data_IF_137169360573
#
_entry.id   IF_137169360573
#
_cell.length_a   1.000
_cell.length_b   1.000
_cell.length_c   1.000
_cell.angle_alpha   90.00
_cell.angle_beta   90.00
_cell.angle_gamma   90.00
#
_symmetry.space_group_name_H-M   'P 1'
#
loop_
_entity.id
_entity.type
_entity.pdbx_description
1 polymer ?
#
# COMPACT_ATOMS: atom_id res chain seq x y z
N UNK A 1 -71.60 29.98 -9.86
CA UNK A 1 -70.88 30.86 -8.50
C UNK A 1 -70.02 31.01 -8.06
N UNK A 2 -68.92 31.97 -8.61
CA UNK A 2 -67.66 31.94 -7.90
C UNK A 2 -67.42 32.49 -5.58
N UNK A 3 -66.61 32.47 -5.28
CA UNK A 3 -64.88 32.84 -5.46
C UNK A 3 -64.20 32.36 -4.88
N UNK A 4 -62.90 32.73 -5.20
CA UNK A 4 -61.43 32.43 -4.26
C UNK A 4 -60.40 31.33 -4.26
N UNK A 5 -59.13 31.46 -4.83
CA UNK A 5 -58.43 32.17 -5.07
C UNK A 5 -56.65 32.34 -4.44
N UNK A 6 -55.77 32.60 -5.43
CA UNK A 6 -54.50 33.01 -5.09
C UNK A 6 -53.72 32.18 -4.45
N UNK A 7 -52.46 31.68 -5.06
CA UNK A 7 -51.54 32.77 -5.49
C UNK A 7 -50.13 32.18 -5.95
N UNK A 8 -49.84 32.77 -7.07
CA UNK A 8 -47.68 32.72 -7.35
C UNK A 8 -47.29 31.61 -7.11
N UNK A 9 -46.59 31.43 -8.65
CA UNK A 9 -45.48 30.93 -8.87
C UNK A 9 -44.43 31.82 -8.09
N UNK A 10 -42.96 31.46 -7.34
CA UNK A 10 -42.22 30.98 -8.06
C UNK A 10 -40.84 30.08 -7.81
N UNK A 11 -40.22 29.86 -8.38
CA UNK A 11 -38.56 29.45 -8.55
C UNK A 11 -38.46 27.75 -8.82
N UNK A 12 -38.72 27.37 -9.83
CA UNK A 12 -37.64 26.07 -9.85
C UNK A 12 -36.40 26.60 -9.29
N UNK A 13 -35.83 25.58 -7.89
CA UNK A 13 -34.25 25.98 -7.44
C UNK A 13 -33.42 24.88 -8.45
N UNK A 14 -32.99 25.53 -9.44
CA UNK A 14 -31.63 25.12 -10.04
C UNK A 14 -30.41 25.07 -8.77
N UNK A 15 -29.86 24.24 -8.18
CA UNK A 15 -29.44 24.21 -7.46
C UNK A 15 -28.41 23.47 -8.27
N UNK A 16 -27.70 24.70 -8.93
CA UNK A 16 -26.29 24.27 -9.83
C UNK A 16 -25.34 24.25 -9.14
N UNK A 17 -25.16 23.12 -8.32
CA UNK A 17 -24.48 23.31 -7.76
C UNK A 17 -22.31 23.68 -8.06
N UNK A 18 -22.71 25.12 -7.55
CA UNK A 18 -21.11 25.94 -8.03
C UNK A 18 -20.71 25.06 -7.35
N UNK A 19 -19.49 24.72 -8.68
CA UNK A 19 -17.99 24.10 -8.07
C UNK A 19 -17.72 25.01 -7.93
N UNK A 20 -17.37 25.20 -6.57
CA UNK A 20 -16.33 26.26 -5.98
C UNK A 20 -14.85 25.99 -6.62
N UNK A 21 -14.81 26.72 -7.85
CA UNK A 21 -13.48 27.27 -8.22
C UNK A 21 -12.14 26.53 -7.13
N UNK A 22 -11.84 25.71 -7.23
CA UNK A 22 -10.48 25.95 -6.64
C UNK A 22 -9.74 26.63 -6.54
N UNK A 23 -9.62 27.81 -5.71
CA UNK A 23 -8.44 28.77 -5.98
C UNK A 23 -7.19 28.00 -5.78
N UNK A 24 -6.48 27.80 -6.67
CA UNK A 24 -5.25 27.11 -6.95
C UNK A 24 -4.19 28.43 -6.39
N UNK A 25 -3.04 27.74 -5.26
CA UNK A 25 -2.43 29.26 -5.31
C UNK A 25 -1.60 29.59 -6.25
N UNK A 26 -1.35 30.15 -6.29
CA UNK A 26 -0.40 30.74 -7.49
C UNK A 26 0.87 31.65 -6.98
N UNK A 27 2.11 31.55 -7.43
CA UNK A 27 3.08 32.01 -7.06
C UNK A 27 3.87 32.65 -8.40
N UNK A 28 4.47 33.67 -7.84
CA UNK A 28 4.72 34.38 -9.37
C UNK A 28 6.14 35.16 -8.47
N UNK A 29 7.40 36.08 -9.25
CA UNK A 29 8.61 36.26 -9.32
C UNK A 29 9.29 36.91 -10.40
N UNK A 30 9.86 37.76 -11.05
CA UNK A 30 10.78 37.54 -11.60
C UNK A 30 12.21 36.92 -11.65
N UNK A 31 12.73 36.61 -12.54
CA UNK A 31 14.15 35.85 -12.49
C UNK A 31 15.14 37.32 -11.78
N UNK A 32 15.69 37.03 -11.35
CA UNK A 32 16.85 37.90 -10.40
C UNK A 32 18.03 37.47 -11.53
N UNK A 33 19.27 38.35 -11.45
CA UNK A 33 20.48 38.34 -12.17
C UNK A 33 21.00 37.04 -11.85
N UNK A 34 21.05 36.61 -10.33
CA UNK A 34 21.94 35.22 -10.40
C UNK A 34 21.79 33.95 -11.03
N UNK A 35 20.45 34.35 -11.15
CA UNK A 35 19.53 33.01 -11.87
C UNK A 35 19.83 32.97 -13.62
N UNK A 36 20.17 33.72 -14.16
CA UNK A 36 20.76 34.39 -15.42
C UNK A 36 21.04 32.57 -16.31
N UNK A 37 20.78 32.32 -17.37
CA UNK A 37 21.27 31.13 -17.57
C UNK A 37 21.02 30.15 -17.01
N UNK A 38 20.66 29.98 -15.57
CA UNK A 38 19.86 28.78 -15.09
C UNK A 38 18.88 27.74 -15.92
N UNK A 39 18.82 27.03 -15.29
CA UNK A 39 17.96 25.60 -16.19
C UNK A 39 16.65 26.36 -15.03
N UNK A 40 14.90 26.56 -15.55
CA UNK A 40 14.22 26.51 -15.39
C UNK A 40 13.95 25.90 -14.08
N UNK A 41 13.78 24.58 -13.75
CA UNK A 41 13.84 23.61 -12.95
C UNK A 41 14.99 24.34 -11.78
N UNK A 42 15.88 25.07 -12.05
CA UNK A 42 16.59 24.97 -10.94
C UNK A 42 16.33 26.81 -10.51
N UNK A 43 15.69 27.56 -11.24
CA UNK A 43 15.17 28.96 -10.79
C UNK A 43 14.09 29.18 -10.18
N UNK A 44 13.08 27.66 -10.55
CA UNK A 44 11.85 27.44 -9.65
C UNK A 44 12.20 27.32 -8.28
N UNK A 45 13.53 26.31 -8.33
CA UNK A 45 13.23 25.87 -6.75
C UNK A 45 13.57 27.38 -5.77
N UNK A 46 14.51 28.56 -6.44
CA UNK A 46 14.85 29.55 -5.65
C UNK A 46 13.88 30.16 -5.23
N UNK A 47 12.70 29.92 -5.99
CA UNK A 47 11.30 30.88 -5.84
C UNK A 47 10.26 30.09 -4.97
N UNK A 48 10.73 29.09 -4.86
CA UNK A 48 9.67 28.10 -4.00
C UNK A 48 10.59 26.93 -3.22
N UNK A 49 11.40 27.35 -2.01
CA UNK A 49 12.82 27.01 -1.66
C UNK A 49 11.85 25.30 -0.81
N UNK A 50 10.77 25.43 -0.12
CA UNK A 50 9.88 24.91 0.48
C UNK A 50 9.44 23.05 -0.27
N UNK A 51 9.34 23.47 -2.09
CA UNK A 51 9.41 22.26 -2.47
C UNK A 51 10.67 21.87 -3.45
N UNK A 52 10.28 20.41 -3.61
CA UNK A 52 11.04 19.53 -4.15
C UNK A 52 11.55 19.99 -5.82
N UNK A 53 12.27 19.65 -6.40
CA UNK A 53 13.15 19.80 -7.64
C UNK A 53 11.87 18.66 -8.19
N UNK A 54 11.73 17.70 -8.01
CA UNK A 54 10.81 16.74 -8.37
C UNK A 54 9.17 17.07 -8.63
N UNK A 55 8.79 17.97 -7.59
CA UNK A 55 7.80 17.77 -7.68
C UNK A 55 7.46 19.55 -8.66
N UNK A 56 8.44 20.62 -8.85
CA UNK A 56 8.44 21.78 -9.90
C UNK A 56 8.66 20.60 -11.06
N UNK A 57 9.22 20.02 -11.38
CA UNK A 57 9.40 19.46 -12.35
C UNK A 57 7.74 18.32 -13.10
N UNK A 58 7.45 17.67 -12.30
CA UNK A 58 6.11 17.22 -12.28
C UNK A 58 4.78 18.53 -12.64
N UNK A 59 4.93 19.71 -11.59
CA UNK A 59 4.20 20.62 -12.51
C UNK A 59 4.17 21.52 -13.59
N UNK A 60 5.63 21.57 -14.26
CA UNK A 60 6.22 21.89 -15.42
C UNK A 60 5.65 20.95 -16.51
N UNK A 61 5.70 19.48 -16.38
CA UNK A 61 5.24 18.36 -17.27
C UNK A 61 3.23 18.28 -17.17
N UNK A 62 3.04 19.17 -16.04
CA UNK A 62 1.25 19.31 -16.57
C UNK A 62 0.51 20.93 -16.98
N UNK A 63 2.07 21.51 -17.53
CA UNK A 63 1.36 22.75 -17.61
C UNK A 63 1.27 23.80 -17.05
N UNK A 64 1.88 23.74 -15.38
CA UNK A 64 1.00 24.69 -14.49
C UNK A 64 2.18 25.69 -13.97
N UNK A 65 3.22 25.58 -15.22
CA UNK A 65 4.49 26.98 -14.92
C UNK A 65 4.47 27.18 -16.33
N UNK A 66 4.84 29.09 -15.82
CA UNK A 66 4.80 29.78 -17.26
C UNK A 66 5.60 30.74 -16.83
N UNK A 67 6.17 30.88 -18.61
CA UNK A 67 7.69 32.22 -18.44
C UNK A 67 6.95 33.02 -19.55
N UNK A 68 7.19 34.70 -19.02
CA UNK A 68 6.37 35.51 -19.48
C UNK A 68 4.62 34.78 -20.39
N UNK A 69 4.02 34.47 -19.28
CA UNK A 69 3.27 34.44 -19.91
C UNK A 69 2.37 33.00 -20.96
N UNK A 70 3.71 32.50 -20.96
CA UNK A 70 3.53 31.27 -22.12
C UNK A 70 3.93 30.08 -20.86
N UNK A 71 3.15 29.46 -21.47
CA UNK A 71 3.34 27.40 -20.44
C UNK A 71 4.45 27.01 -20.93
N UNK A 72 5.62 26.77 -19.95
CA UNK A 72 6.47 25.86 -20.49
C UNK A 72 6.50 24.47 -19.49
N UNK A 73 6.69 23.18 -20.51
CA UNK A 73 6.75 21.99 -19.77
C UNK A 73 8.27 21.32 -19.62
N UNK A 74 9.46 22.03 -20.53
CA UNK A 74 11.02 21.73 -20.63
C UNK A 74 11.43 22.49 -19.17
N UNK A 75 11.74 21.64 -18.34
CA UNK A 75 12.64 22.07 -17.39
C UNK A 75 14.31 22.31 -17.83
N UNK A 76 15.05 21.90 -18.88
CA UNK A 76 16.13 22.66 -18.98
C UNK A 76 15.91 23.91 -20.19
N UNK A 77 14.73 24.38 -20.32
CA UNK A 77 14.88 25.91 -20.84
C UNK A 77 15.89 26.69 -19.50
N UNK A 78 16.66 27.43 -20.32
CA UNK A 78 17.39 28.44 -19.28
C UNK A 78 16.47 29.92 -19.65
N UNK A 79 16.89 30.20 -18.30
CA UNK A 79 15.48 31.27 -17.92
C UNK A 79 16.68 32.66 -18.20
N UNK A 80 16.13 33.55 -18.31
CA UNK A 80 16.89 34.89 -18.34
C UNK A 80 16.78 35.83 -17.72
N UNK A 81 17.25 36.97 -16.58
CA UNK A 81 17.04 37.73 -15.41
C UNK A 81 16.27 38.86 -15.94
N UNK A 82 15.32 38.96 -15.25
CA UNK A 82 13.69 39.86 -16.02
C UNK A 82 12.69 38.79 -16.46
N UNK A 83 12.43 37.74 -16.62
CA UNK A 83 11.99 36.81 -17.55
C UNK A 83 10.76 36.29 -15.77
N UNK A 84 9.42 36.93 -16.53
CA UNK A 84 8.27 36.79 -15.21
C UNK A 84 7.80 35.40 -15.29
N UNK A 85 8.47 34.77 -13.79
CA UNK A 85 7.95 33.10 -13.93
C UNK A 85 6.71 33.40 -13.28
N UNK A 86 5.48 32.22 -13.39
CA UNK A 86 4.59 31.77 -12.19
C UNK A 86 4.35 30.49 -12.42
N UNK A 87 3.53 30.08 -11.24
CA UNK A 87 3.78 28.62 -10.87
C UNK A 87 2.35 28.38 -10.12
N UNK A 88 1.43 27.78 -10.57
CA UNK A 88 -0.11 26.97 -10.21
C UNK A 88 0.40 26.14 -9.09
N UNK A 89 0.13 26.25 -7.85
CA UNK A 89 0.55 25.11 -7.24
C UNK A 89 -0.50 23.95 -7.63
N UNK A 90 -0.12 23.01 -7.61
CA UNK A 90 -1.34 21.67 -8.26
C UNK A 90 -1.13 20.97 -7.00
N UNK A 91 -1.86 20.20 -6.18
CA UNK A 91 -1.28 19.14 -5.27
C UNK A 91 -1.20 18.03 -6.21
N UNK A 92 0.11 16.88 -5.14
CA UNK A 92 0.25 15.71 -5.74
C UNK A 92 -1.13 14.86 -5.67
N UNK A 93 -0.61 13.85 -6.93
CA UNK A 93 -1.71 12.86 -6.39
C UNK A 93 -1.69 11.95 -5.33
N UNK A 94 0.30 12.12 -4.36
CA UNK A 94 0.07 11.82 -3.08
C UNK A 94 -0.29 12.73 -2.03
N UNK A 95 -0.50 14.03 -2.36
CA UNK A 95 -0.89 14.51 -1.43
C UNK A 95 -2.35 14.54 -1.40
N UNK A 96 -3.16 14.04 -2.19
CA UNK A 96 -4.67 14.19 -2.76
C UNK A 96 -5.02 12.78 -2.04
N UNK A 97 -4.13 11.67 -1.96
CA UNK A 97 -4.24 9.70 -2.12
C UNK A 97 -4.51 9.92 -0.13
N UNK A 98 -4.77 10.66 1.14
CA UNK A 98 -5.53 10.24 2.68
C UNK A 98 -6.49 11.26 2.24
N UNK A 99 -7.61 10.79 1.47
CA UNK A 99 -8.77 11.17 1.49
C UNK A 99 -9.79 9.42 1.73
N UNK A 100 -10.95 9.83 2.56
CA UNK A 100 -11.53 8.64 3.11
C UNK A 100 -12.21 8.32 1.89
N UNK A 101 -12.33 6.90 2.31
CA UNK A 101 -13.41 5.83 0.83
C UNK A 101 -14.19 5.07 1.79
N UNK A 102 -15.48 5.03 0.95
CA UNK A 102 -16.56 3.73 1.90
C UNK A 102 -15.74 2.20 1.38
N UNK A 103 -15.07 1.91 1.43
CA UNK A 103 -14.54 0.41 0.87
C UNK A 103 -15.25 -0.50 1.89
N UNK A 104 -15.63 -1.99 1.64
CA UNK A 104 -15.76 -2.54 2.72
C UNK A 104 -14.88 -2.93 3.57
N UNK A 105 -15.07 -3.06 4.35
CA UNK A 105 -13.86 -4.00 5.39
C UNK A 105 -14.48 -5.36 6.20
N UNK A 106 -14.04 -6.33 6.30
CA UNK A 106 -14.52 -7.45 6.99
C UNK A 106 -13.32 -7.79 8.29
N UNK A 107 -14.21 -6.73 9.28
CA UNK A 107 -13.59 -6.54 10.74
C UNK A 107 -13.64 -7.93 11.69
N UNK A 108 -12.82 -8.71 12.32
CA UNK A 108 -12.44 -9.33 12.60
C UNK A 108 -12.52 -9.81 14.27
N UNK A 109 -11.94 -8.25 14.93
CA UNK A 109 -12.02 -7.95 16.14
C UNK A 109 -11.80 -6.47 16.21
N UNK A 110 -12.36 -5.81 17.37
CA UNK A 110 -12.51 -4.35 17.68
C UNK A 110 -13.33 -3.95 19.09
N UNK A 111 -12.02 -3.49 19.56
CA UNK A 111 -12.23 -2.81 21.29
C UNK A 111 -11.85 -0.82 20.84
N UNK A 112 -11.95 0.05 22.26
CA UNK A 112 -11.28 0.82 22.11
C UNK A 112 -9.91 1.40 21.77
N UNK A 113 -9.15 0.10 21.28
CA UNK A 113 -7.94 0.79 21.09
C UNK A 113 -7.43 0.13 19.84
N UNK A 114 -7.79 -1.25 19.29
CA UNK A 114 -7.22 -1.61 17.99
C UNK A 114 -8.57 -2.82 16.98
N UNK A 115 -7.93 -2.46 15.86
CA UNK A 115 -9.16 -3.45 14.79
C UNK A 115 -8.48 -4.30 14.41
N UNK A 116 -8.86 -5.26 14.41
CA UNK A 116 -8.27 -6.66 13.40
C UNK A 116 -9.22 -6.60 12.25
N UNK A 117 -8.63 -6.54 10.78
CA UNK A 117 -9.27 -6.66 9.90
C UNK A 117 -8.87 -7.90 9.17
N UNK A 118 -9.27 -8.26 8.12
CA UNK A 118 -9.33 -9.65 7.68
C UNK A 118 -9.33 -8.77 5.97
N UNK A 119 -8.18 -8.39 5.38
CA UNK A 119 -7.87 -8.07 4.06
C UNK A 119 -8.35 -8.50 2.93
N UNK A 120 -8.96 -7.85 2.05
CA UNK A 120 -9.24 -8.97 0.60
C UNK A 120 -8.28 -9.14 0.17
N UNK A 121 -8.03 -9.48 -1.08
CA UNK A 121 -6.72 -9.82 -2.01
C UNK A 121 -7.42 -8.67 -2.89
N UNK A 122 -6.28 -8.47 -3.64
CA UNK A 122 -6.83 -6.96 -4.47
C UNK A 122 -6.58 -5.07 -4.02
N UNK A 123 -6.76 -5.45 -2.62
CA UNK A 123 -6.53 -4.51 -2.17
C UNK A 123 -5.20 -3.75 -1.61
N UNK A 124 -4.77 -2.63 -1.90
CA UNK A 124 -3.49 -2.24 -1.54
C UNK A 124 -3.42 -1.54 0.23
N UNK A 125 -2.26 -1.94 0.85
CA UNK A 125 -2.73 -0.95 2.13
C UNK A 125 -2.37 -0.12 2.31
N UNK A 126 -1.65 0.97 1.77
CA UNK A 126 -1.64 2.32 1.59
C UNK A 126 -1.33 3.06 0.54
N UNK A 127 -1.33 4.50 -0.08
CA UNK A 127 -1.44 4.65 -1.03
C UNK A 127 0.29 4.72 -1.41
N UNK A 128 0.14 4.13 -3.00
CA UNK A 128 1.37 4.21 -3.56
C UNK A 128 1.70 4.40 -4.80
N UNK A 129 2.52 4.84 -5.88
CA UNK A 129 2.76 5.31 -7.00
C UNK A 129 1.86 3.95 -7.72
N UNK A 130 0.83 4.39 -8.50
CA UNK A 130 0.21 3.45 -9.25
C UNK A 130 -1.19 3.27 -8.12
N UNK A 131 -1.00 3.50 -7.04
CA UNK A 131 -2.52 3.21 -6.04
C UNK A 131 -2.86 3.67 -5.01
N UNK A 132 -3.16 5.61 -5.84
CA UNK A 132 -3.41 6.54 -4.83
C UNK A 132 -4.37 6.43 -4.18
N UNK A 133 -5.67 5.74 -4.66
CA UNK A 133 -7.18 5.13 -3.88
C UNK A 133 -7.45 4.08 -3.84
N UNK A 134 -8.33 4.03 -3.33
CA UNK A 134 -8.91 2.39 -2.87
C UNK A 134 -8.25 1.54 -2.28
N UNK A 135 -7.51 1.74 -1.02
CA UNK A 135 -6.10 1.62 -0.60
C UNK A 135 -7.00 1.07 0.85
N UNK A 136 -6.90 0.33 2.05
CA UNK A 136 -6.96 -0.28 3.46
C UNK A 136 -6.88 1.05 4.12
N UNK A 137 -5.80 1.93 4.07
CA UNK A 137 -5.90 3.32 4.26
C UNK A 137 -7.01 4.59 4.51
N UNK A 138 -7.60 4.49 3.03
CA UNK A 138 -8.70 4.92 2.66
C UNK A 138 -10.14 4.41 3.63
N UNK A 139 -9.86 3.21 3.26
CA UNK A 139 -11.40 2.21 4.10
C UNK A 139 -11.51 2.76 5.56
N UNK A 140 -10.17 2.58 6.06
CA UNK A 140 -9.86 3.15 7.88
C UNK A 140 -10.46 4.64 7.94
N UNK A 141 -9.86 5.28 6.72
CA UNK A 141 -9.94 7.29 7.08
C UNK A 141 -11.77 7.11 6.88
N UNK A 142 -12.20 6.54 6.20
CA UNK A 142 -14.18 6.96 6.32
C UNK A 142 -14.66 5.68 7.17
N UNK A 143 -14.25 4.94 8.05
CA UNK A 143 -14.96 4.11 8.94
C UNK A 143 -14.74 4.66 10.43
N UNK A 144 -13.72 5.23 10.69
CA UNK A 144 -12.87 6.12 12.19
C UNK A 144 -12.65 7.24 11.76
N UNK A 145 -13.10 8.46 11.97
CA UNK A 145 -12.73 9.62 12.01
C UNK A 145 -11.34 9.82 13.51
N UNK A 146 -11.36 9.00 14.08
CA UNK A 146 -10.12 8.79 15.13
C UNK A 146 -8.62 8.36 14.40
N UNK A 147 -9.10 7.39 12.99
CA UNK A 147 -7.67 7.33 11.71
C UNK A 147 -7.13 8.71 11.12
N UNK A 148 -7.73 9.32 10.87
CA UNK A 148 -7.04 10.71 10.47
C UNK A 148 -6.33 11.52 11.29
N UNK A 149 -5.94 11.03 12.62
CA UNK A 149 -5.16 11.77 13.64
C UNK A 149 -4.35 10.33 14.46
N UNK A 150 -4.05 9.28 13.42
CA UNK A 150 -3.11 8.28 13.94
C UNK A 150 -2.16 8.41 12.71
N UNK A 151 -0.96 8.20 13.13
CA UNK A 151 0.09 8.08 11.27
C UNK A 151 -0.29 6.91 10.80
N UNK A 152 0.15 7.08 9.68
CA UNK A 152 -0.30 6.09 8.31
C UNK A 152 -2.27 5.46 9.18
N UNK A 153 -3.08 6.16 9.56
CA UNK A 153 -4.51 5.65 9.80
C UNK A 153 -3.98 4.45 10.29
N UNK A 154 -3.03 4.17 11.77
CA UNK A 154 -3.15 3.46 12.61
C UNK A 154 -2.63 1.80 12.27
N UNK A 155 -1.91 2.31 10.83
CA UNK A 155 -1.51 0.91 10.14
C UNK A 155 0.08 0.44 10.34
N UNK A 156 0.33 -0.31 11.09
CA UNK A 156 1.29 -0.84 12.35
C UNK A 156 2.14 -1.81 11.41
N UNK A 157 2.01 -2.27 10.02
CA UNK A 157 2.35 -3.27 9.07
C UNK A 157 1.50 -3.89 8.01
N UNK A 158 2.05 -4.36 7.15
CA UNK A 158 1.44 -4.13 5.32
C UNK A 158 1.32 -6.01 5.15
N UNK A 159 0.35 -6.15 4.29
CA UNK A 159 0.30 -7.46 3.41
C UNK A 159 0.78 -6.86 1.73
N UNK A 160 1.39 -7.40 1.09
CA UNK A 160 1.14 -7.63 -0.71
C UNK A 160 -0.27 -6.87 -1.27
N UNK A 161 -0.61 -6.24 -2.50
CA UNK A 161 -1.73 -6.16 -2.88
C UNK A 161 -3.08 -7.25 -3.11
N UNK A 162 -1.90 -8.60 -3.79
CA UNK A 162 -2.78 -9.70 -3.35
C UNK A 162 -2.67 -10.78 -2.47
N UNK A 163 -2.21 -10.24 -1.61
CA UNK A 163 -1.89 -11.19 -0.42
C UNK A 163 -3.26 -11.33 0.66
N UNK A 164 -4.28 -11.94 1.32
CA UNK A 164 -4.95 -11.82 1.35
C UNK A 164 -4.86 -12.03 2.98
N UNK A 165 -5.63 -11.77 4.07
CA UNK A 165 -5.92 -12.43 5.48
C UNK A 165 -5.64 -10.91 6.86
N UNK A 166 -5.04 -11.69 7.79
CA UNK A 166 -5.02 -10.51 9.10
C UNK A 166 -4.33 -9.78 9.13
N UNK A 167 -4.69 -8.59 9.33
CA UNK A 167 -4.01 -7.48 9.75
C UNK A 167 -4.38 -6.85 11.08
N UNK A 168 -3.54 -6.36 11.84
CA UNK A 168 -3.85 -5.45 13.30
C UNK A 168 -3.78 -3.97 12.78
N UNK A 169 -4.60 -2.96 13.77
CA UNK A 169 -4.37 -1.63 12.68
C UNK A 169 -5.34 -0.63 14.32
N UNK A 170 -3.90 -0.24 14.44
CA UNK A 170 -4.21 0.90 15.98
C UNK A 170 -5.06 1.84 15.74
N UNK A 171 -6.23 2.14 16.74
CA UNK A 171 -7.43 3.20 16.79
C UNK A 171 -6.56 4.36 17.66
N UNK A 172 -6.12 4.23 18.25
CA UNK A 172 -4.68 5.57 19.22
C UNK A 172 -3.49 5.80 18.74
N UNK A 173 -2.53 6.30 19.41
CA UNK A 173 -1.12 6.91 18.86
C UNK A 173 -0.34 5.92 20.15
N UNK A 174 -1.23 6.01 20.84
CA UNK A 174 -0.41 4.79 22.24
C UNK A 174 -0.33 3.63 21.92
N UNK A 175 -1.65 3.13 21.32
CA UNK A 175 -1.30 1.39 20.94
C UNK A 175 -0.73 1.75 19.52
N UNK A 176 -0.27 2.46 18.46
CA UNK A 176 -0.04 2.54 17.75
C UNK A 176 1.88 2.50 17.70
N UNK A 177 2.13 2.81 18.91
CA UNK A 177 3.28 3.02 19.40
C UNK A 177 4.36 1.43 20.14
N UNK A 178 3.42 1.17 21.16
CA UNK A 178 3.13 -0.16 21.37
C UNK A 178 3.72 -1.45 20.55
N UNK A 179 2.02 -1.26 19.17
CA UNK A 179 2.17 -2.70 18.41
C UNK A 179 3.18 -2.22 17.85
N UNK A 180 3.99 -1.26 16.99
CA UNK A 180 4.87 -1.21 16.34
C UNK A 180 6.49 -1.60 17.12
N UNK A 181 6.63 -1.47 18.72
CA UNK A 181 7.49 -2.22 19.60
C UNK A 181 7.19 -3.29 19.65
N UNK A 182 6.27 -3.97 19.88
CA UNK A 182 6.14 -5.80 19.79
C UNK A 182 6.30 -6.15 18.63
N UNK A 183 6.12 -5.55 17.21
CA UNK A 183 6.40 -5.88 15.75
C UNK A 183 7.82 -5.77 15.80
N UNK A 184 8.47 -5.12 16.58
CA UNK A 184 10.09 -4.80 16.02
C UNK A 184 11.06 -5.56 17.67
N UNK A 185 10.23 -5.90 18.28
CA UNK A 185 10.67 -7.31 19.47
C UNK A 185 10.45 -8.27 18.50
N UNK A 186 9.25 -8.58 17.64
CA UNK A 186 8.79 -9.78 17.29
C UNK A 186 8.14 -10.53 18.10
N UNK A 187 7.43 -10.03 19.26
CA UNK A 187 6.52 -10.43 20.12
C UNK A 187 5.14 -10.66 19.31
N UNK A 188 4.72 -10.29 18.06
CA UNK A 188 3.36 -10.84 17.45
C UNK A 188 3.93 -11.52 16.20
N UNK A 189 3.02 -12.81 16.25
CA UNK A 189 2.83 -14.18 15.75
C UNK A 189 2.28 -14.41 14.96
N UNK A 190 2.48 -13.85 13.49
CA UNK A 190 2.07 -13.57 12.07
C UNK A 190 2.28 -15.27 11.61
N UNK A 191 1.51 -15.65 11.45
CA UNK A 191 1.58 -17.39 9.82
C UNK A 191 0.99 -17.10 9.08
N UNK A 192 1.05 -17.27 7.96
CA UNK A 192 0.63 -17.76 6.63
C UNK A 192 0.49 -19.01 6.22
N UNK A 193 -0.75 -19.36 5.35
CA UNK A 193 -1.09 -20.41 4.87
C UNK A 193 -0.63 -20.16 3.01
N UNK A 194 0.22 -20.75 2.08
CA UNK A 194 0.45 -20.65 0.88
C UNK A 194 0.77 -22.06 0.03
N UNK A 195 -0.07 -21.62 -0.96
CA UNK A 195 -0.11 -22.69 -1.98
C UNK A 195 1.21 -22.63 -2.95
N UNK A 196 1.87 -23.47 -2.72
CA UNK A 196 3.54 -23.76 -3.81
C UNK A 196 3.16 -24.34 -5.14
N UNK A 197 4.05 -24.33 -6.09
CA UNK A 197 4.12 -25.26 -7.56
C UNK A 197 5.16 -26.44 -6.87
N UNK A 198 5.16 -27.56 -7.56
CA UNK A 198 5.85 -28.62 -7.19
C UNK A 198 5.66 -29.17 -5.72
N UNK A 199 5.79 -30.87 -6.47
CA UNK A 199 5.60 -31.65 -5.00
C UNK A 199 6.86 -31.30 -3.77
N UNK A 200 6.35 -31.42 -2.78
CA UNK A 200 7.52 -30.76 -1.70
C UNK A 200 8.32 -32.13 -1.33
N UNK A 201 9.54 -32.11 -1.76
CA UNK A 201 10.77 -33.11 -1.63
C UNK A 201 11.43 -32.62 -0.57
N UNK A 202 11.74 -33.98 0.73
CA UNK A 202 12.78 -34.00 1.45
C UNK A 202 12.00 -34.01 2.74
N UNK A 203 12.54 -32.96 4.08
CA UNK A 203 12.43 -32.52 5.30
C UNK A 203 10.96 -31.86 4.90
N UNK A 204 10.21 -32.04 5.93
CA UNK A 204 9.12 -31.52 6.07
C UNK A 204 8.86 -29.97 6.82
N UNK A 205 9.78 -30.01 7.22
CA UNK A 205 9.98 -28.28 7.76
C UNK A 205 11.29 -28.17 7.17
N UNK A 206 11.28 -26.41 6.90
CA UNK A 206 12.45 -25.60 5.99
C UNK A 206 12.73 -24.34 6.60
N UNK A 207 13.99 -23.82 7.23
CA UNK A 207 14.29 -22.41 7.63
C UNK A 207 14.93 -21.87 6.16
N UNK A 208 14.48 -20.49 5.90
CA UNK A 208 15.23 -19.98 4.82
C UNK A 208 15.37 -18.65 5.76
N UNK A 209 16.90 -18.83 5.96
CA UNK A 209 17.64 -17.27 7.01
C UNK A 209 18.55 -16.72 5.99
N UNK A 210 17.62 -15.82 4.92
CA UNK A 210 18.73 -15.26 3.65
C UNK A 210 18.19 -13.58 3.07
N UNK A 211 19.23 -12.64 3.55
CA UNK A 211 19.04 -11.55 3.31
C UNK A 211 17.90 -11.31 2.24
N UNK A 212 16.97 -10.09 2.37
CA UNK A 212 16.32 -10.29 0.81
C UNK A 212 16.71 -8.06 0.60
N UNK A 213 16.99 -7.50 -0.39
CA UNK A 213 16.67 -6.39 -1.48
C UNK A 213 16.23 -6.30 -2.39
N UNK A 214 16.47 -4.84 -3.29
CA UNK A 214 15.92 -4.92 -4.25
C UNK A 214 16.68 -5.80 -5.36
N UNK A 215 16.52 -6.47 -6.43
CA UNK A 215 16.45 -7.37 -6.97
C UNK A 215 17.91 -6.53 -8.80
N UNK A 216 19.12 -6.77 -8.25
CA UNK A 216 19.98 -6.09 -9.17
C UNK A 216 19.85 -6.13 -10.87
N UNK A 217 18.84 -7.20 -10.86
CA UNK A 217 18.91 -7.00 -12.54
C UNK A 217 17.40 -6.39 -12.52
N UNK A 218 16.82 -6.77 -11.98
CA UNK A 218 15.34 -5.95 -12.05
C UNK A 218 14.57 -5.19 -10.80
N UNK A 219 14.80 -3.56 -10.88
CA UNK A 219 15.10 -3.23 -9.30
C UNK A 219 12.90 -2.78 -9.30
N UNK A 220 12.53 -3.40 -9.95
CA UNK A 220 10.76 -3.33 -9.89
C UNK A 220 10.52 -4.95 -8.57
N UNK A 221 11.78 -5.80 -8.73
CA UNK A 221 11.86 -6.95 -7.79
C UNK A 221 11.98 -6.94 -6.45
N UNK A 222 12.21 -7.77 -5.85
CA UNK A 222 13.07 -7.89 -4.34
C UNK A 222 13.98 -9.28 -4.72
N UNK A 223 14.57 -9.65 -4.21
CA UNK A 223 15.21 -10.90 -4.72
C UNK A 223 16.11 -11.45 -3.06
N UNK A 224 16.53 -12.27 -3.11
CA UNK A 224 17.30 -12.80 -2.00
C UNK A 224 19.15 -12.74 -2.53
N UNK A 225 19.78 -11.42 -1.82
CA UNK A 225 20.68 -10.87 -1.99
C UNK A 225 21.79 -11.16 -1.15
N UNK A 226 23.17 -11.52 -1.52
CA UNK A 226 24.47 -10.97 -0.88
C UNK A 226 24.77 -9.81 -0.17
N UNK A 227 24.29 -9.57 1.18
CA UNK A 227 24.60 -7.80 2.19
C UNK A 227 25.70 -7.46 1.89
N UNK A 228 26.91 -8.36 1.30
CA UNK A 228 28.21 -8.03 1.03
C UNK A 228 28.32 -7.29 -0.19
N UNK A 229 27.91 -7.98 -1.20
CA UNK A 229 27.28 -7.78 -2.31
C UNK A 229 26.07 -6.03 -2.83
N UNK A 230 25.37 -6.58 -2.73
CA UNK A 230 24.18 -5.61 -2.26
C UNK A 230 23.45 -4.83 -1.60
N UNK A 231 22.69 -3.73 -1.50
CA UNK A 231 21.88 -3.16 -0.06
C UNK A 231 20.44 -4.24 0.03
N UNK A 232 20.44 -4.52 1.34
CA UNK A 232 19.27 -5.19 1.49
C UNK A 232 19.07 -5.96 2.99
N UNK A 233 17.65 -6.44 3.56
CA UNK A 233 17.89 -6.26 5.12
C UNK A 233 18.01 -7.76 5.01
N UNK A 234 18.24 -8.65 6.87
CA UNK A 234 17.95 -9.60 6.77
C UNK A 234 16.81 -10.23 7.20
N UNK A 235 16.23 -11.40 6.56
CA UNK A 235 14.75 -11.77 6.09
C UNK A 235 15.06 -13.13 6.94
N UNK A 236 14.15 -14.00 7.71
CA UNK A 236 14.20 -15.15 8.26
C UNK A 236 12.31 -15.55 7.91
N UNK A 237 12.20 -16.72 7.53
CA UNK A 237 11.20 -17.17 7.55
C UNK A 237 11.15 -18.85 7.47
N UNK A 238 10.28 -19.23 8.36
CA UNK A 238 10.39 -21.11 8.58
C UNK A 238 9.18 -21.74 7.72
N UNK A 239 9.00 -22.76 7.06
CA UNK A 239 8.03 -23.45 6.60
C UNK A 239 8.24 -24.49 7.23
N UNK A 240 6.46 -24.80 6.88
CA UNK A 240 6.56 -26.60 7.29
C UNK A 240 5.05 -27.05 6.30
N UNK A 241 5.73 -28.27 5.82
CA UNK A 241 4.59 -28.35 4.52
C UNK A 241 3.31 -29.01 5.72
N UNK A 242 2.19 -28.57 5.85
CA UNK A 242 1.24 -29.01 5.97
C UNK A 242 0.50 -30.26 4.91
N UNK A 243 0.22 -30.08 3.59
CA UNK A 243 -0.43 -31.29 2.76
C UNK A 243 0.59 -31.43 1.60
N UNK A 244 1.08 -32.23 1.02
CA UNK A 244 1.83 -31.83 -0.45
C UNK A 244 1.04 -33.62 -1.14
N UNK A 245 1.19 -32.89 -2.42
CA UNK A 245 0.47 -34.04 -3.57
C UNK A 245 1.58 -33.89 -5.18
N UNK A 246 1.18 -34.06 -5.88
CA UNK A 246 2.11 -34.25 -7.40
C UNK A 246 2.09 -32.90 -7.98
N UNK A 247 1.18 -31.96 -7.88
CA UNK A 247 0.88 -30.76 -8.34
C UNK A 247 1.96 -30.06 -7.52
N UNK A 248 1.91 -29.88 -5.93
CA UNK A 248 2.28 -28.53 -5.68
C UNK A 248 2.09 -29.34 -3.80
N UNK A 249 2.13 -28.14 -3.09
CA UNK A 249 1.71 -27.45 -1.63
C UNK A 249 1.05 -27.14 -1.08
N UNK A 250 0.88 -27.48 0.17
CA UNK A 250 0.13 -26.16 1.27
C UNK A 250 1.01 -26.41 2.12
N UNK A 251 1.64 -25.05 2.13
CA UNK A 251 2.54 -24.71 3.25
C UNK A 251 2.00 -24.01 4.22
N UNK A 252 2.54 -24.22 5.95
CA UNK A 252 2.51 -22.74 6.43
C UNK A 252 3.84 -22.43 6.14
N UNK A 253 3.85 -20.93 6.83
CA UNK A 253 4.93 -19.95 7.13
C UNK A 253 4.82 -18.89 8.02
N UNK A 254 5.95 -18.83 9.00
CA UNK A 254 5.89 -18.12 9.95
C UNK A 254 7.30 -17.04 10.02
N UNK A 255 6.62 -15.80 10.17
CA UNK A 255 7.69 -14.70 9.90
C UNK A 255 8.28 -14.26 11.45
N UNK A 256 9.36 -14.25 10.89
CA UNK A 256 10.20 -13.64 11.87
C UNK A 256 11.24 -12.41 12.03
N UNK A 257 10.33 -12.03 10.14
CA UNK A 257 10.80 -11.03 9.82
C UNK A 257 9.95 -10.20 8.71
N UNK A 258 9.35 -8.91 8.71
CA UNK A 258 8.30 -8.46 7.73
C UNK A 258 8.95 -7.97 6.26
N UNK A 259 9.88 -8.13 5.31
CA UNK A 259 10.16 -7.56 4.25
C UNK A 259 9.50 -7.80 2.89
N UNK A 260 9.31 -6.99 2.41
CA UNK A 260 8.70 -6.78 0.98
C UNK A 260 8.77 -8.45 0.40
N UNK A 261 7.61 -8.39 -0.17
CA UNK A 261 7.44 -9.92 -0.82
C UNK A 261 8.45 -11.30 -0.27
N UNK A 262 8.43 -10.99 0.74
CA UNK A 262 9.28 -11.91 1.57
C UNK A 262 9.20 -13.38 1.80
N UNK A 263 7.78 -13.81 1.83
CA UNK A 263 7.19 -15.60 1.99
C UNK A 263 7.37 -15.67 0.23
N UNK A 264 6.87 -14.99 -0.52
CA UNK A 264 7.32 -14.99 -2.14
C UNK A 264 8.73 -15.39 -2.64
N UNK A 265 9.26 -14.16 -2.37
CA UNK A 265 11.17 -14.49 -2.51
C UNK A 265 11.71 -15.84 -2.25
N UNK A 266 11.64 -16.11 -0.96
CA UNK A 266 12.11 -17.05 -0.04
C UNK A 266 11.38 -18.34 -0.82
N UNK A 267 10.01 -18.45 -1.01
CA UNK A 267 9.55 -19.83 -1.48
C UNK A 267 9.95 -19.86 -3.08
N UNK A 268 10.04 -19.17 -3.51
CA UNK A 268 10.94 -19.48 -5.32
C UNK A 268 12.22 -19.29 -5.11
N UNK A 269 12.99 -19.00 -4.18
CA UNK A 269 14.68 -19.22 -3.94
C UNK A 269 14.56 -20.55 -3.50
N UNK A 270 14.02 -21.76 -2.97
CA UNK A 270 13.81 -22.51 -2.50
C UNK A 270 13.21 -23.87 -3.91
N UNK A 271 13.13 -23.34 -4.78
CA UNK A 271 12.45 -23.95 -5.87
C UNK A 271 10.80 -24.02 -5.61
N UNK A 272 9.90 -23.72 -5.06
CA UNK A 272 8.87 -23.68 -4.68
C UNK A 272 8.07 -22.46 -4.58
N UNK A 273 7.78 -21.35 -5.87
CA UNK A 273 7.29 -20.51 -6.51
C UNK A 273 5.44 -20.43 -5.66
N UNK A 274 5.13 -19.20 -5.20
CA UNK A 274 3.34 -19.78 -5.03
C UNK A 274 3.06 -20.01 -6.53
N UNK A 275 1.96 -20.41 -6.09
CA UNK A 275 0.66 -20.96 -7.10
C UNK A 275 0.37 -19.63 -7.79
N UNK A 276 0.50 -18.98 -9.62
CA UNK A 276 -0.46 -17.49 -9.48
C UNK A 276 0.43 -16.26 -9.37
N UNK A 277 2.20 -16.64 -8.67
CA UNK A 277 2.92 -15.51 -8.69
C UNK A 277 3.43 -15.26 -9.84
N UNK A 278 2.80 -14.24 -10.86
CA UNK A 278 3.97 -14.02 -11.86
C UNK A 278 4.77 -13.20 -11.70
N UNK A 279 5.10 -13.00 -10.11
CA UNK A 279 6.47 -12.47 -10.39
C UNK A 279 7.63 -12.97 -9.64
N UNK A 280 7.48 -14.50 -9.20
CA UNK A 280 8.25 -15.04 -8.77
C UNK A 280 8.59 -16.35 -9.33
N UNK A 281 8.01 -16.18 -10.61
CA UNK A 281 7.77 -17.74 -11.38
C UNK A 281 6.98 -18.77 -11.09
N UNK A 282 5.73 -18.26 -10.25
CA UNK A 282 4.44 -19.14 -10.46
C UNK A 282 3.55 -18.30 -11.25
N UNK A 283 3.14 -19.76 -12.10
CA UNK A 283 2.03 -19.68 -13.15
C UNK A 283 0.54 -19.74 -12.48
N UNK A 284 0.14 -19.57 -12.84
CA UNK A 284 -2.09 -19.61 -13.16
C UNK A 284 -2.20 -21.52 -13.26
N UNK A 285 -2.37 -22.04 -11.99
CA UNK A 285 -3.11 -23.22 -11.63
C UNK A 285 -4.01 -23.57 -10.54
N UNK A 286 -4.79 -24.80 -10.68
CA UNK A 286 -5.99 -24.74 -9.93
C UNK A 286 -7.25 -23.66 -9.38
N UNK A 287 -7.09 -22.83 -10.47
CA UNK A 287 -8.44 -21.90 -11.02
C UNK A 287 -7.43 -20.58 -10.27
N UNK A 288 -6.52 -20.49 -9.30
CA UNK A 288 -5.81 -19.43 -8.71
C UNK A 288 -5.22 -18.24 -10.27
N UNK A 289 -5.52 -16.77 -9.32
CA UNK A 289 -5.43 -15.77 -10.52
C UNK A 289 -4.13 -14.95 -9.47
N UNK A 290 -4.57 -15.02 -8.86
CA UNK A 290 -3.27 -14.21 -7.61
C UNK A 290 -2.08 -15.12 -6.79
N UNK A 291 -0.79 -14.52 -6.04
CA UNK A 291 -0.19 -15.16 -5.38
C UNK A 291 -0.89 -16.07 -4.29
N UNK A 292 -1.05 -17.23 -3.93
CA UNK A 292 -1.95 -17.94 -3.55
C UNK A 292 -1.29 -17.80 -1.50
N UNK A 293 -1.12 -16.76 -0.92
CA UNK A 293 -0.80 -16.67 0.23
C UNK A 293 -2.09 -15.78 0.56
N UNK A 294 -1.90 -16.35 2.19
CA UNK A 294 -2.95 -16.10 3.17
C UNK A 294 -2.19 -16.02 4.29
N UNK A 295 -3.15 -14.51 4.91
CA UNK A 295 -2.43 -14.29 6.32
C UNK A 295 -3.43 -14.83 7.41
N UNK A 296 -3.61 -15.93 7.39
CA UNK A 296 -4.40 -17.08 8.60
C UNK A 296 -4.65 -16.80 9.62
N UNK A 297 -3.03 -16.88 10.95
CA UNK A 297 -3.21 -16.96 12.08
C UNK A 297 -2.45 -15.18 12.69
N UNK A 298 -3.18 -14.41 13.10
CA UNK A 298 -2.45 -13.03 13.87
C UNK A 298 -2.23 -13.37 15.57
N UNK A 299 -1.69 -13.59 16.24
CA UNK A 299 -1.47 -13.66 17.80
C UNK A 299 -0.34 -13.05 18.49
N UNK A 300 -1.07 -11.87 19.71
CA UNK A 300 -0.12 -11.36 20.33
C UNK A 300 -0.89 -10.82 21.68
N UNK A 301 -0.06 -10.45 23.06
CA UNK A 301 -0.32 -9.86 23.59
C UNK A 301 -1.33 -8.33 23.48
N UNK A 302 -2.36 -8.57 24.24
CA UNK A 302 -2.91 -6.72 24.07
C UNK A 302 -2.43 -5.70 24.51
N UNK A 303 -1.56 -4.89 23.86
CA UNK A 303 -0.92 -4.07 24.35
C UNK A 303 -1.29 -2.90 25.58
N UNK A 304 -2.73 -2.53 25.39
CA UNK A 304 -3.17 -2.00 26.48
C UNK A 304 -3.71 -2.87 27.94
N UNK A 305 -4.35 -3.46 27.51
CA UNK A 305 -4.76 -4.73 28.62
C UNK A 305 -4.03 -6.19 28.80
N UNK A 306 -2.67 -6.15 28.37
CA UNK A 306 -2.01 -7.70 29.11
C UNK A 306 -2.81 -9.00 28.52
N UNK A 307 -3.82 -8.89 27.80
CA UNK A 307 -4.58 -10.15 27.21
C UNK A 307 -4.11 -10.75 26.27
N UNK A 308 -3.88 -11.91 26.39
CA UNK A 308 -3.41 -12.81 25.03
C UNK A 308 -4.61 -12.71 23.89
N UNK A 309 -4.33 -12.09 22.99
CA UNK A 309 -5.32 -12.12 21.78
C UNK A 309 -5.12 -13.58 20.25
N UNK A 310 -5.81 -13.65 20.07
CA UNK A 310 -5.31 -14.69 19.03
C UNK A 310 -6.78 -14.85 17.77
N UNK A 311 -6.15 -14.76 16.68
CA UNK A 311 -7.58 -14.64 15.75
C UNK A 311 -6.83 -15.71 14.57
N UNK A 312 -8.05 -16.06 13.96
CA UNK A 312 -7.97 -16.93 12.87
C UNK A 312 -8.72 -16.31 11.52
N UNK A 313 -8.29 -16.37 10.02
CA UNK A 313 -9.05 -16.09 8.73
C UNK A 313 -9.28 -17.64 8.33
N UNK A 314 -10.22 -17.85 7.85
CA UNK A 314 -10.75 -19.00 7.00
C UNK A 314 -9.97 -18.81 5.84
N UNK A 315 -9.15 -20.12 5.10
CA UNK A 315 -9.15 -19.70 4.01
C UNK A 315 -9.79 -19.20 2.52
N UNK A 316 -9.46 -18.32 1.90
CA UNK A 316 -10.31 -17.48 0.79
C UNK A 316 -10.95 -18.93 0.16
N UNK A 317 -11.75 -17.94 -0.58
CA UNK A 317 -12.85 -19.18 -1.58
C UNK A 317 -12.07 -20.03 -2.64
N UNK A 318 -11.17 -18.93 -3.69
CA UNK A 318 -10.64 -19.21 -4.35
C UNK A 318 -9.24 -20.64 -4.12
N UNK A 319 -8.40 -19.92 -3.02
CA UNK A 319 -7.40 -21.00 -2.34
C UNK A 319 -7.83 -22.36 -1.93
N UNK A 320 -9.23 -21.96 -1.11
CA UNK A 320 -9.67 -23.81 -0.66
C UNK A 320 -10.46 -24.24 -1.84
N UNK A 321 -10.88 -23.84 -3.15
CA UNK A 321 -11.18 -24.58 -4.00
C UNK A 321 -9.48 -25.14 -5.30
N UNK A 322 -8.81 -24.25 -4.59
CA UNK A 322 -7.35 -24.74 -5.14
C UNK A 322 -7.12 -25.96 -4.81
N UNK A 323 -6.73 -25.62 -3.20
CA UNK A 323 -6.85 -27.33 -2.36
C UNK A 323 -7.74 -28.04 -2.70
N UNK A 324 -8.70 -27.93 -2.72
CA UNK A 324 -10.06 -29.29 -3.06
C UNK A 324 -9.30 -29.80 -4.59
N UNK A 325 -9.24 -28.90 -5.62
CA UNK A 325 -8.92 -29.10 -6.66
C UNK A 325 -7.60 -30.33 -6.86
N UNK A 326 -6.51 -30.11 -5.82
CA UNK A 326 -5.58 -30.65 -5.42
C UNK A 326 -5.41 -31.90 -4.48
N UNK A 327 -6.76 -32.05 -3.79
CA UNK A 327 -6.57 -33.02 -3.18
C UNK A 327 -5.74 -32.54 -1.99
N UNK A 328 -5.44 -31.76 -0.91
CA UNK A 328 -4.64 -31.19 0.16
C UNK A 328 -5.51 -30.64 0.83
N UNK A 329 -5.10 -30.96 2.01
CA UNK A 329 -5.84 -30.59 3.43
C UNK A 329 -5.35 -29.41 3.81
N UNK A 330 -5.89 -29.09 4.61
CA UNK A 330 -5.74 -28.14 5.75
C UNK A 330 -5.53 -28.93 6.53
N UNK A 331 -4.64 -29.33 7.77
CA UNK A 331 -4.46 -30.18 8.89
C UNK A 331 -5.70 -29.45 9.92
N UNK A 332 -6.11 -30.66 10.60
CA UNK A 332 -7.14 -30.00 11.86
C UNK A 332 -6.38 -29.75 12.94
#
# INVERSE_FOLDING_TARGET
>A
MNPHSLDSDPALNEDAGALEEEVLETRQAPVGIELHGTRLDKALCALVPEFSRSYLQQLLALGAVQVNQRVVEKAALKVKAGDQLRIEMRPTLQSQAFQPEALPLDVVYEDEHLLVVNKAPGMVVHPAPGNWSGTLLNALLARDPGAAVVPRAGIVHRLDKDTSGLMVVARDRLTMDALVTLIAARDVSRQYLALAHKPWLGARTCTVDRAIGRDPRNRLKMAVVDLAQHPGKTAKTDFALVSGGDEGALVHCTLHTGRTHQIRVHMASIGHPLVADSTYGGHPAAGMQRQALHAFRLAFVHPMTGKPLEFHAPLPADMQAACDSWGLAQSA
#
